data_IF_674544456352
#
_entry.id   IF_674544456352
#
_cell.length_a   1.000
_cell.length_b   1.000
_cell.length_c   1.000
_cell.angle_alpha   90.00
_cell.angle_beta   90.00
_cell.angle_gamma   90.00
#
_symmetry.space_group_name_H-M   'P 1'
#
loop_
_entity.id
_entity.type
_entity.pdbx_description
1 polymer ?
#
# COMPACT_ATOMS: atom_id res chain seq x y z
N UNK A 1 -7.54 7.49 15.54
CA UNK A 1 -9.01 6.58 14.78
C UNK A 1 -8.45 6.62 13.34
N UNK A 2 -8.09 5.00 12.92
CA UNK A 2 -7.56 5.54 11.72
C UNK A 2 -8.14 4.03 11.03
N UNK A 3 -9.51 4.23 10.96
CA UNK A 3 -9.98 2.72 10.16
C UNK A 3 -9.95 1.42 11.45
N UNK A 4 -9.17 2.01 12.95
CA UNK A 4 -9.47 0.87 13.84
C UNK A 4 -11.12 0.76 14.81
N UNK A 5 -11.79 -0.09 14.40
CA UNK A 5 -12.64 -0.94 15.31
C UNK A 5 -12.91 0.11 16.77
N UNK A 6 -13.74 0.65 17.28
CA UNK A 6 -13.66 1.25 18.44
C UNK A 6 -14.94 0.41 19.54
N UNK A 7 -16.13 0.04 19.32
CA UNK A 7 -16.69 -0.42 19.27
C UNK A 7 -18.29 -1.24 18.61
N UNK A 8 -18.68 -2.15 18.58
CA UNK A 8 -19.71 -2.98 18.14
C UNK A 8 -21.13 -2.50 19.06
N UNK A 9 -22.46 -2.82 19.00
CA UNK A 9 -23.34 -2.97 19.38
C UNK A 9 -24.78 -3.56 18.82
N UNK A 10 -25.02 -4.49 19.79
CA UNK A 10 -26.33 -5.54 19.09
C UNK A 10 -27.37 -4.77 19.71
N UNK A 11 -28.67 -4.76 18.83
CA UNK A 11 -29.68 -4.55 18.98
C UNK A 11 -30.93 -5.42 18.37
N UNK A 12 -32.26 -5.37 19.25
CA UNK A 12 -33.24 -5.89 18.97
C UNK A 12 -34.21 -5.75 17.98
N UNK A 13 -35.22 -6.40 17.36
CA UNK A 13 -35.81 -5.73 15.88
C UNK A 13 -36.64 -4.27 16.94
N UNK A 14 -36.68 -3.95 17.83
CA UNK A 14 -37.04 -2.39 18.17
C UNK A 14 -36.47 -1.64 18.04
N UNK A 15 -35.01 -1.45 17.92
CA UNK A 15 -34.28 -0.69 17.71
C UNK A 15 -33.52 -0.49 19.34
N UNK A 16 -33.90 -1.41 20.42
CA UNK A 16 -33.03 -1.37 21.88
C UNK A 16 -31.58 -1.82 21.87
N UNK A 17 -31.02 -1.55 22.46
CA UNK A 17 -29.65 -2.31 22.62
C UNK A 17 -29.69 -3.19 23.38
N UNK A 18 -29.32 -4.15 23.33
CA UNK A 18 -28.76 -5.66 23.94
C UNK A 18 -27.35 -5.53 24.83
N UNK A 19 -26.37 -5.78 23.59
CA UNK A 19 -25.00 -5.48 23.87
C UNK A 19 -24.67 -4.40 23.50
N UNK A 20 -22.99 -4.17 23.86
CA UNK A 20 -22.08 -3.80 23.33
C UNK A 20 -20.87 -4.23 23.90
N UNK A 21 -19.83 -4.19 22.88
CA UNK A 21 -18.48 -4.41 22.79
C UNK A 21 -17.93 -3.59 22.34
N UNK A 22 -16.55 -2.66 23.40
CA UNK A 22 -15.37 -1.62 23.02
C UNK A 22 -14.26 -2.32 23.10
N UNK A 23 -13.68 -1.90 22.21
CA UNK A 23 -12.06 -2.15 22.06
C UNK A 23 -11.32 -0.73 22.31
N UNK A 24 -10.30 -1.24 22.84
CA UNK A 24 -9.00 -0.55 23.49
C UNK A 24 -7.89 -0.56 22.97
N UNK A 25 -7.53 0.34 22.65
CA UNK A 25 -6.05 0.10 21.48
C UNK A 25 -5.02 0.77 22.26
N UNK A 26 -3.72 0.34 21.54
CA UNK A 26 -2.55 1.44 22.04
C UNK A 26 -1.97 1.38 20.63
N UNK A 27 -1.91 1.94 20.10
CA UNK A 27 -1.25 2.31 18.62
C UNK A 27 -2.36 1.35 17.76
N UNK A 28 -1.76 0.49 17.05
CA UNK A 28 -2.17 -0.64 16.33
C UNK A 28 -2.44 -1.76 17.13
N UNK A 29 -1.59 -1.82 18.34
CA UNK A 29 -2.44 -3.37 18.98
C UNK A 29 -3.50 -3.19 19.99
N UNK A 30 -4.61 -3.99 20.01
CA UNK A 30 -5.38 -4.62 20.61
C UNK A 30 -5.10 -4.96 22.06
N UNK A 31 -5.32 -4.17 22.95
CA UNK A 31 -4.95 -4.55 24.59
C UNK A 31 -5.91 -5.17 25.46
N UNK A 32 -7.12 -4.94 24.51
CA UNK A 32 -8.91 -5.08 25.89
C UNK A 32 -10.23 -4.73 25.32
N UNK A 33 -10.98 -5.73 25.55
CA UNK A 33 -12.58 -5.41 25.03
C UNK A 33 -13.13 -5.01 26.51
N UNK A 34 -14.30 -4.37 26.12
CA UNK A 34 -15.18 -4.00 27.40
C UNK A 34 -16.49 -4.29 27.27
N UNK A 35 -16.95 -5.26 27.76
CA UNK A 35 -18.27 -5.83 26.87
C UNK A 35 -19.39 -5.53 27.86
N UNK A 36 -20.52 -4.86 27.32
CA UNK A 36 -21.60 -4.51 28.34
C UNK A 36 -22.48 -4.68 27.72
N UNK A 37 -23.67 -5.73 28.49
CA UNK A 37 -24.90 -6.20 28.70
C UNK A 37 -26.16 -4.97 29.28
N UNK A 38 -27.17 -4.81 28.30
CA UNK A 38 -28.32 -3.64 28.50
C UNK A 38 -29.52 -4.38 28.86
N UNK A 39 -29.96 -3.73 29.99
CA UNK A 39 -31.41 -4.61 30.17
C UNK A 39 -32.53 -4.31 29.96
N UNK A 40 -33.92 -4.30 29.85
CA UNK A 40 -34.94 -3.88 29.37
C UNK A 40 -35.25 -2.50 29.06
N UNK A 41 -34.58 -1.69 30.10
CA UNK A 41 -34.95 -0.15 30.81
C UNK A 41 -33.58 0.24 30.34
N UNK A 42 -32.85 -0.04 29.37
CA UNK A 42 -31.40 0.48 28.38
C UNK A 42 -30.79 0.84 29.32
N UNK A 43 -30.85 0.31 30.83
CA UNK A 43 -29.47 0.38 32.00
C UNK A 43 -28.19 -0.90 31.83
N UNK A 44 -27.43 -0.30 31.53
CA UNK A 44 -26.19 -1.21 31.24
C UNK A 44 -25.55 -2.26 32.55
N UNK A 45 -25.95 -3.16 32.27
CA UNK A 45 -25.04 -3.87 33.80
C UNK A 45 -23.21 -3.97 34.02
N UNK A 46 -22.74 -4.90 34.94
CA UNK A 46 -21.36 -5.06 35.52
C UNK A 46 -20.57 -5.13 33.82
N UNK A 47 -19.72 -4.05 33.71
CA UNK A 47 -19.22 -4.28 32.45
C UNK A 47 -18.21 -5.22 32.84
N UNK A 48 -17.61 -6.60 31.83
CA UNK A 48 -16.87 -7.81 31.47
C UNK A 48 -15.95 -6.91 30.96
N UNK A 49 -14.72 -6.88 31.60
CA UNK A 49 -13.15 -6.65 30.72
C UNK A 49 -12.03 -7.63 30.41
N UNK A 50 -11.76 -7.74 29.02
CA UNK A 50 -11.21 -8.83 29.34
C UNK A 50 -9.55 -8.44 28.37
N UNK A 51 -8.52 -9.08 28.61
CA UNK A 51 -7.40 -8.61 27.98
C UNK A 51 -6.89 -9.27 26.80
N UNK A 52 -6.77 -8.93 26.14
CA UNK A 52 -5.98 -9.46 24.60
C UNK A 52 -4.57 -10.13 24.39
N UNK A 53 -4.10 -11.06 23.94
CA UNK A 53 -2.96 -11.44 23.98
C UNK A 53 -2.61 -11.86 22.60
N UNK A 54 -2.15 -10.76 21.77
CA UNK A 54 -1.84 -10.52 20.01
C UNK A 54 -0.72 -11.89 19.79
N UNK A 55 -0.46 -11.96 18.88
CA UNK A 55 1.00 -12.77 18.07
C UNK A 55 1.83 -11.58 17.74
N UNK A 56 2.67 -12.05 16.53
CA UNK A 56 3.59 -11.42 16.59
C UNK A 56 3.44 -10.27 15.40
N UNK A 57 2.37 -10.31 14.87
CA UNK A 57 1.93 -9.46 13.63
C UNK A 57 0.67 -8.92 15.03
N UNK A 58 0.38 -8.77 15.93
CA UNK A 58 -1.04 -8.24 16.87
C UNK A 58 -2.30 -8.84 16.48
N UNK A 59 -2.33 -9.96 15.74
CA UNK A 59 -3.80 -10.74 15.68
C UNK A 59 -3.82 -11.54 17.93
N UNK A 60 -4.92 -10.98 17.52
CA UNK A 60 -5.58 -11.34 18.72
C UNK A 60 -6.01 -12.56 18.74
N UNK A 61 -5.39 -13.56 19.41
CA UNK A 61 -5.06 -14.96 19.98
C UNK A 61 -6.06 -15.81 20.68
N UNK A 62 -6.22 -14.66 21.67
CA UNK A 62 -6.63 -15.00 23.42
C UNK A 62 -7.13 -14.13 24.11
N UNK A 63 -8.34 -14.28 24.73
CA UNK A 63 -8.28 -13.12 25.64
C UNK A 63 -8.44 -13.91 27.51
N UNK A 64 -8.25 -12.85 28.13
CA UNK A 64 -8.37 -13.21 29.53
C UNK A 64 -9.01 -12.58 30.43
N UNK A 65 -9.77 -13.30 31.48
CA UNK A 65 -10.52 -12.34 32.28
C UNK A 65 -9.69 -11.47 33.29
N UNK A 66 -10.08 -10.83 34.43
CA UNK A 66 -9.05 -10.14 35.59
C UNK A 66 -8.26 -11.38 36.14
N UNK A 67 -8.84 -12.61 36.55
CA UNK A 67 -8.34 -13.73 37.12
C UNK A 67 -6.84 -15.02 36.63
N UNK A 68 -7.19 -14.28 34.84
CA UNK A 68 -6.34 -14.52 33.71
C UNK A 68 -6.78 -15.63 33.50
N UNK A 69 -7.77 -16.43 33.94
CA UNK A 69 -8.54 -17.43 32.84
C UNK A 69 -9.16 -17.30 31.67
N UNK A 70 -8.57 -17.92 30.75
CA UNK A 70 -9.27 -17.85 29.61
C UNK A 70 -10.61 -17.81 28.94
N UNK A 71 -10.96 -16.33 28.56
CA UNK A 71 -12.22 -16.27 27.84
C UNK A 71 -12.46 -16.58 26.87
N UNK A 72 -11.73 -16.56 25.91
CA UNK A 72 -11.67 -16.48 24.58
C UNK A 72 -10.68 -17.41 24.04
N UNK A 73 -10.66 -17.65 22.97
CA UNK A 73 -9.50 -17.98 21.99
C UNK A 73 -9.47 -18.22 20.80
N UNK A 74 -8.67 -17.94 19.69
CA UNK A 74 -9.20 -18.38 18.41
C UNK A 74 -7.53 -19.26 17.90
N UNK A 75 -8.25 -20.66 17.32
CA UNK A 75 -7.26 -21.59 16.74
C UNK A 75 -7.93 -21.26 15.48
N UNK A 76 -6.50 -20.75 14.33
CA UNK A 76 -6.74 -20.84 12.56
C UNK A 76 -5.57 -21.10 12.52
N UNK A 77 -5.90 -22.36 11.09
CA UNK A 77 -4.10 -22.15 10.10
C UNK A 77 -3.52 -20.65 9.51
N UNK A 78 -2.59 -20.51 8.78
CA UNK A 78 -1.88 -19.35 8.64
C UNK A 78 -2.39 -18.81 7.79
N UNK A 79 -3.53 -18.81 7.49
CA UNK A 79 -4.52 -18.12 6.40
C UNK A 79 -5.89 -17.66 7.80
N UNK A 80 -5.91 -17.69 8.32
CA UNK A 80 -7.41 -17.17 9.44
C UNK A 80 -8.00 -18.65 9.85
N UNK A 81 -8.39 -19.44 8.29
CA UNK A 81 -9.42 -20.58 8.99
C UNK A 81 -9.00 -21.13 9.71
N UNK A 82 -10.60 -20.98 10.57
CA UNK A 82 -10.43 -21.79 12.09
C UNK A 82 -11.67 -21.49 12.81
N UNK A 83 -11.76 -21.76 14.14
CA UNK A 83 -12.96 -21.56 14.93
C UNK A 83 -12.00 -20.59 16.57
N UNK A 84 -13.26 -19.86 16.90
CA UNK A 84 -13.04 -18.96 18.05
C UNK A 84 -13.62 -19.96 18.82
N UNK A 85 -13.07 -20.38 20.48
CA UNK A 85 -13.67 -20.96 21.53
C UNK A 85 -14.00 -19.98 22.28
N UNK A 86 -15.44 -20.17 22.86
CA UNK A 86 -15.30 -18.82 23.49
C UNK A 86 -16.06 -19.48 25.11
N UNK A 87 -15.89 -18.86 26.11
CA UNK A 87 -16.32 -19.30 27.68
C UNK A 87 -17.86 -18.37 27.98
N UNK A 88 -19.12 -18.46 27.75
CA UNK A 88 -20.08 -18.43 27.80
C UNK A 88 -20.50 -17.49 26.29
N UNK A 89 -21.18 -15.92 26.89
CA UNK A 89 -21.14 -15.11 25.46
C UNK A 89 -19.83 -14.12 25.16
N UNK A 90 -18.48 -14.55 25.82
CA UNK A 90 -17.79 -13.69 24.95
C UNK A 90 -17.46 -13.73 23.73
N UNK A 91 -17.55 -12.84 22.84
CA UNK A 91 -17.18 -12.83 21.68
C UNK A 91 -15.75 -11.69 21.19
N UNK A 92 -14.72 -12.37 20.33
CA UNK A 92 -13.96 -10.92 19.94
C UNK A 92 -13.42 -11.45 18.71
N UNK A 93 -14.35 -10.40 17.89
CA UNK A 93 -14.54 -10.66 15.84
C UNK A 93 -13.57 -10.35 15.35
N UNK A 94 -12.49 -9.63 16.43
CA UNK A 94 -11.03 -9.34 15.51
C UNK A 94 -10.57 -10.33 14.98
N UNK A 95 -9.85 -10.32 13.74
CA UNK A 95 -8.84 -11.07 12.83
C UNK A 95 -7.59 -10.75 12.95
N UNK A 96 -6.97 -10.65 11.68
CA UNK A 96 -6.17 -10.12 11.31
C UNK A 96 -5.97 -8.72 11.58
N UNK A 97 -4.52 -8.02 11.46
CA UNK A 97 -4.74 -6.68 11.75
C UNK A 97 -6.00 -5.86 10.50
N UNK A 98 -6.37 -5.15 10.97
CA UNK A 98 -7.42 -4.21 10.39
C UNK A 98 -8.42 -5.32 9.61
N UNK A 99 -8.42 -6.23 9.89
CA UNK A 99 -9.42 -7.46 9.98
C UNK A 99 -10.85 -7.84 11.31
N UNK A 100 -11.73 -7.68 10.68
CA UNK A 100 -13.53 -7.98 11.38
C UNK A 100 -14.25 -9.59 11.07
N UNK A 101 -14.09 -10.12 11.72
CA UNK A 101 -14.91 -11.39 11.56
C UNK A 101 -16.80 -10.91 11.20
N UNK A 102 -17.51 -11.00 10.46
CA UNK A 102 -18.34 -11.19 9.78
C UNK A 102 -19.07 -12.72 10.37
N UNK A 103 -19.73 -12.93 11.15
CA UNK A 103 -20.50 -14.47 11.65
C UNK A 103 -22.03 -14.81 10.50
N UNK A 104 -22.26 -13.47 9.71
CA UNK A 104 -23.68 -13.58 8.72
C UNK A 104 -22.98 -14.32 7.57
N UNK A 105 -21.58 -13.71 6.89
CA UNK A 105 -21.05 -14.25 5.98
C UNK A 105 -20.12 -15.08 6.08
N UNK A 106 -19.59 -15.40 7.16
CA UNK A 106 -18.09 -16.19 7.72
C UNK A 106 -17.30 -15.46 6.66
N UNK A 107 -17.29 -14.11 6.24
CA UNK A 107 -15.64 -13.49 5.83
C UNK A 107 -15.11 -12.63 6.81
N UNK A 108 -14.00 -12.29 6.89
CA UNK A 108 -14.06 -10.95 7.46
C UNK A 108 -14.08 -9.91 6.53
N UNK A 109 -14.25 -8.78 7.45
CA UNK A 109 -14.57 -7.26 6.30
C UNK A 109 -13.07 -6.94 6.75
N UNK A 110 -12.48 -6.55 6.11
CA UNK A 110 -11.15 -5.69 5.46
C UNK A 110 -11.12 -4.32 5.23
N UNK A 111 -11.49 -3.54 5.70
CA UNK A 111 -11.51 -1.84 5.24
C UNK A 111 -12.38 -1.75 3.74
N UNK A 112 -11.42 -2.09 2.43
CA UNK A 112 -11.55 -1.77 1.39
C UNK A 112 -12.04 -3.30 0.58
N UNK A 113 -11.63 -4.60 1.11
CA UNK A 113 -12.14 -6.06 0.83
C UNK A 113 -12.65 -6.60 1.96
N UNK A 114 -13.25 -7.84 1.45
CA UNK A 114 -13.53 -9.05 2.29
C UNK A 114 -12.86 -9.89 2.05
N UNK A 115 -12.28 -10.71 3.09
CA UNK A 115 -11.37 -11.67 2.95
C UNK A 115 -12.03 -13.04 3.25
N UNK A 116 -11.65 -14.22 2.45
CA UNK A 116 -12.47 -14.93 2.95
C UNK A 116 -11.48 -16.58 3.45
N UNK A 117 -11.49 -16.59 4.70
CA UNK A 117 -10.56 -17.18 5.20
C UNK A 117 -10.42 -18.90 4.76
N UNK A 118 -11.59 -19.44 3.99
CA UNK A 118 -11.74 -20.83 3.58
C UNK A 118 -10.84 -20.78 2.62
N UNK A 119 -10.84 -20.00 1.39
CA UNK A 119 -10.05 -19.96 -0.09
C UNK A 119 -8.48 -19.07 0.40
N UNK A 120 -8.46 -18.70 1.61
CA UNK A 120 -7.29 -17.58 1.88
C UNK A 120 -6.64 -16.34 1.19
N UNK A 121 -7.82 -15.83 0.88
CA UNK A 121 -7.54 -14.73 -0.62
C UNK A 121 -8.76 -13.29 0.01
N UNK A 122 -8.98 -12.49 -0.54
CA UNK A 122 -10.24 -11.67 -1.06
C UNK A 122 -11.06 -11.95 -1.79
N UNK A 123 -12.47 -11.56 -1.63
CA UNK A 123 -13.16 -11.70 -2.73
C UNK A 123 -13.40 -10.94 -3.64
N UNK A 124 -13.42 -9.66 -3.33
CA UNK A 124 -12.89 -8.78 -4.63
C UNK A 124 -11.59 -8.33 -5.15
N UNK A 125 -11.57 -8.13 -6.36
CA UNK A 125 -10.29 -7.31 -6.93
C UNK A 125 -9.32 -6.00 -6.03
N UNK A 126 -8.27 -6.62 -6.35
CA UNK A 126 -7.78 -4.88 -4.87
C UNK A 126 -8.05 -3.94 -6.19
N UNK A 127 -8.49 -2.55 -5.31
CA UNK A 127 -8.93 -1.47 -6.21
C UNK A 127 -8.26 -0.54 -6.56
N UNK A 128 -6.92 -0.95 -5.98
CA UNK A 128 -5.40 -0.41 -6.57
C UNK A 128 -4.62 -0.90 -7.42
N UNK A 129 -5.71 -2.39 -8.08
CA UNK A 129 -5.07 -3.09 -9.43
C UNK A 129 -3.85 -3.73 -9.23
N UNK A 130 -3.16 -3.52 -9.97
CA UNK A 130 -1.89 -4.20 -10.50
C UNK A 130 -0.64 -3.74 -9.53
N UNK A 131 -0.84 -2.33 -8.74
CA UNK A 131 -0.06 -2.18 -7.92
C UNK A 131 0.33 -2.87 -6.45
N UNK A 132 -1.04 -3.18 -6.23
CA UNK A 132 -1.38 -4.33 -4.92
C UNK A 132 -0.60 -5.35 -5.41
N UNK A 133 -0.27 -5.74 -6.32
CA UNK A 133 0.11 -7.04 -6.73
C UNK A 133 -0.14 -7.83 -7.66
N UNK A 134 0.59 -8.64 -8.55
CA UNK A 134 0.43 -9.69 -9.83
C UNK A 134 -1.48 -10.36 -9.68
N UNK A 135 -1.37 -10.90 -8.44
CA UNK A 135 -2.39 -11.40 -8.08
C UNK A 135 -3.33 -10.30 -7.21
N UNK A 136 -4.24 -9.92 -7.80
CA UNK A 136 -5.13 -9.06 -6.96
C UNK A 136 -5.82 -9.08 -6.42
N UNK A 137 -6.10 -10.65 -5.85
CA UNK A 137 -6.99 -11.36 -4.78
C UNK A 137 -6.29 -12.28 -3.79
N UNK A 138 -4.75 -12.02 -4.16
CA UNK A 138 -3.74 -12.73 -3.12
C UNK A 138 -3.84 -11.57 -1.77
N UNK A 139 -4.09 -12.19 -0.23
CA UNK A 139 -3.60 -11.82 0.82
C UNK A 139 -1.84 -11.61 0.88
N UNK A 140 -1.81 -10.93 1.37
CA UNK A 140 -0.18 -10.33 1.82
C UNK A 140 1.13 -11.13 1.02
N UNK A 141 0.69 -11.51 -0.37
CA UNK A 141 1.76 -12.14 -1.42
C UNK A 141 1.63 -13.58 -0.73
N UNK A 142 0.86 -14.30 -0.46
CA UNK A 142 0.63 -15.35 0.56
C UNK A 142 1.62 -15.88 1.58
N UNK A 143 2.18 -14.56 2.32
CA UNK A 143 2.99 -14.54 4.00
C UNK A 143 1.85 -14.33 4.77
N UNK A 144 1.07 -15.36 5.49
CA UNK A 144 0.16 -14.77 6.47
C UNK A 144 0.83 -14.63 7.81
N UNK A 145 1.82 -15.16 7.64
CA UNK A 145 2.79 -15.47 9.02
C UNK A 145 3.56 -14.29 9.28
N UNK A 146 4.34 -13.94 7.87
CA UNK A 146 5.16 -12.28 8.26
C UNK A 146 4.54 -11.12 7.82
N UNK A 147 3.60 -11.21 7.15
CA UNK A 147 2.86 -9.94 6.44
C UNK A 147 1.49 -9.84 7.13
N UNK A 148 1.08 -7.96 7.02
CA UNK A 148 -0.69 -8.07 7.72
C UNK A 148 -0.82 -7.20 6.21
N UNK A 149 -2.01 -6.86 5.98
CA UNK A 149 -2.99 -5.64 4.97
C UNK A 149 -3.94 -4.92 5.67
N UNK A 150 -3.41 -3.57 6.88
CA UNK A 150 -5.03 -3.58 7.44
C UNK A 150 -5.84 -2.75 7.09
N UNK A 151 -5.53 -2.14 5.41
CA UNK A 151 -6.65 -1.67 5.08
C UNK A 151 -7.38 -2.69 3.85
N UNK A 152 -6.60 -3.72 3.59
CA UNK A 152 -7.14 -4.25 2.88
C UNK A 152 -6.62 -3.98 0.99
N UNK A 153 -5.57 -3.45 1.25
CA UNK A 153 -4.76 -2.90 -0.16
C UNK A 153 -3.07 -2.81 0.10
N UNK A 154 -2.86 -3.97 -0.14
CA UNK A 154 -1.70 -4.59 -0.53
C UNK A 154 -0.89 -3.69 -1.66
N UNK A 155 0.90 -3.52 -1.21
CA UNK A 155 1.27 -3.24 0.13
C UNK A 155 1.46 -1.93 0.40
N UNK A 156 1.47 -2.05 1.73
CA UNK A 156 1.39 -0.80 2.82
C UNK A 156 1.71 -0.98 4.16
N UNK A 157 3.16 -1.87 4.37
CA UNK A 157 3.34 -1.95 5.69
C UNK A 157 3.56 -0.89 6.61
N UNK A 158 3.10 -1.08 7.62
CA UNK A 158 3.25 0.14 8.75
C UNK A 158 4.23 -0.40 9.37
N UNK A 159 5.85 0.67 9.40
CA UNK A 159 6.67 0.86 9.63
C UNK A 159 7.05 2.05 10.94
N UNK A 160 7.64 1.44 12.14
CA UNK A 160 7.88 2.08 13.30
C UNK A 160 8.72 2.69 12.87
N UNK A 161 9.78 2.85 12.11
CA UNK A 161 10.67 4.30 11.20
C UNK A 161 10.40 4.52 9.77
N UNK A 162 10.79 6.06 9.52
CA UNK A 162 10.66 6.36 8.39
C UNK A 162 11.50 5.56 7.21
N UNK A 163 12.81 5.44 7.85
CA UNK A 163 14.08 4.28 7.40
C UNK A 163 13.55 3.04 6.65
N UNK A 164 13.21 2.51 7.64
CA UNK A 164 12.07 1.54 7.49
C UNK A 164 11.04 1.30 6.42
N UNK A 165 10.02 2.19 6.11
CA UNK A 165 9.09 2.49 5.51
C UNK A 165 9.99 2.82 3.71
N UNK A 166 10.80 3.73 3.99
CA UNK A 166 11.76 3.73 2.60
C UNK A 166 12.65 2.50 2.04
N UNK A 167 12.80 1.83 3.11
CA UNK A 167 13.73 0.90 2.46
C UNK A 167 12.76 -0.08 1.42
N UNK A 168 11.73 -0.62 2.06
CA UNK A 168 11.02 -1.23 1.61
C UNK A 168 10.09 -1.04 0.32
N UNK A 169 9.78 0.18 0.44
CA UNK A 169 9.56 0.82 -0.72
C UNK A 169 10.38 1.19 -1.61
N UNK A 170 11.30 1.10 -1.67
CA UNK A 170 12.66 0.87 -2.61
C UNK A 170 12.73 -0.56 -2.91
N UNK A 171 12.99 -1.76 -2.12
CA UNK A 171 13.01 -2.79 -3.03
C UNK A 171 11.50 -3.13 -3.40
N UNK A 172 10.07 -2.73 -3.05
CA UNK A 172 8.89 -3.02 -3.67
C UNK A 172 9.57 -2.60 -5.28
N UNK A 173 10.08 -0.77 -5.46
CA UNK A 173 10.28 -0.67 -6.25
C UNK A 173 11.41 -1.04 -7.43
N UNK A 174 12.09 -1.52 -7.10
CA UNK A 174 13.15 -2.56 -7.43
C UNK A 174 12.51 -4.09 -8.17
N UNK A 175 11.76 -4.66 -6.86
CA UNK A 175 10.71 -5.76 -7.62
C UNK A 175 10.30 -5.55 -8.52
N UNK A 176 8.92 -4.33 -9.17
CA UNK A 176 8.65 -4.33 -9.63
C UNK A 176 9.43 -3.99 -11.30
N UNK A 177 10.53 -2.94 -10.83
CA UNK A 177 11.97 -2.54 -12.02
C UNK A 177 12.68 -4.15 -12.31
N UNK A 178 12.44 -4.94 -12.12
CA UNK A 178 12.81 -6.05 -12.37
C UNK A 178 12.15 -7.11 -13.25
N UNK A 179 10.55 -7.16 -12.77
CA UNK A 179 9.97 -7.60 -13.33
C UNK A 179 9.44 -7.97 -14.75
N UNK A 180 8.29 -8.75 -15.14
CA UNK A 180 8.25 -8.82 -16.57
C UNK A 180 7.43 -7.49 -16.91
N UNK A 181 7.20 -6.84 -16.39
CA UNK A 181 6.56 -5.36 -16.46
C UNK A 181 7.22 -4.49 -16.96
N UNK A 182 8.25 -4.28 -16.91
CA UNK A 182 9.37 -3.27 -17.34
C UNK A 182 9.48 -4.02 -18.95
N UNK A 183 8.94 -4.87 -19.42
CA UNK A 183 9.29 -5.34 -20.86
C UNK A 183 8.05 -5.09 -21.47
N UNK A 184 6.70 -5.12 -20.69
CA UNK A 184 5.21 -5.05 -21.04
C UNK A 184 5.09 -3.09 -21.70
N UNK A 185 5.53 -2.59 -20.04
CA UNK A 185 5.02 -1.10 -20.20
C UNK A 185 6.28 -0.26 -19.97
N UNK A 186 7.08 -0.38 -20.47
CA UNK A 186 8.39 0.48 -20.46
C UNK A 186 8.93 0.74 -19.52
N UNK A 187 9.86 1.79 -19.58
CA UNK A 187 10.37 2.67 -17.83
C UNK A 187 9.54 3.37 -17.52
N UNK A 188 8.27 2.68 -17.12
CA UNK A 188 7.35 3.38 -16.22
C UNK A 188 8.31 3.33 -14.96
N UNK A 189 8.60 4.56 -14.04
CA UNK A 189 9.57 4.18 -12.95
C UNK A 189 8.22 4.58 -11.77
N UNK A 190 7.50 3.92 -11.10
CA UNK A 190 6.84 4.60 -9.98
C UNK A 190 7.59 4.72 -9.44
N UNK A 191 6.67 5.79 -8.85
CA UNK A 191 7.31 6.57 -7.48
C UNK A 191 6.62 6.19 -6.31
N UNK A 192 7.08 6.46 -5.08
CA UNK A 192 6.85 6.22 -4.07
C UNK A 192 6.90 7.49 -2.96
N UNK A 193 5.78 7.83 -2.15
CA UNK A 193 5.88 8.77 -0.86
C UNK A 193 5.47 8.48 0.08
N UNK A 194 6.97 8.41 1.45
CA UNK A 194 6.78 8.08 2.36
C UNK A 194 6.15 9.35 3.27
N UNK A 195 4.86 8.73 4.35
CA UNK A 195 4.71 9.72 5.15
C UNK A 195 4.27 8.71 6.38
N UNK A 196 4.22 9.85 7.28
CA UNK A 196 3.80 9.68 8.63
C UNK A 196 2.11 9.48 8.99
N UNK A 197 1.70 8.27 9.63
CA UNK A 197 0.47 7.94 9.70
C UNK A 197 -0.31 8.66 11.23
N UNK A 198 -0.98 9.09 11.68
CA UNK A 198 -1.69 9.74 12.83
C UNK A 198 -1.56 8.84 14.04
N UNK A 199 -0.93 7.67 13.88
CA UNK A 199 -0.39 6.84 14.74
C UNK A 199 0.77 6.96 14.73
N UNK A 200 1.25 7.61 14.47
CA UNK A 200 3.02 8.03 14.71
C UNK A 200 4.17 6.67 13.73
N UNK A 201 3.43 5.94 13.03
CA UNK A 201 3.87 4.55 12.16
C UNK A 201 4.67 5.50 10.82
N UNK A 202 4.99 4.90 10.09
CA UNK A 202 5.67 5.19 8.79
C UNK A 202 4.65 4.32 7.95
N UNK A 203 4.05 4.91 6.64
CA UNK A 203 4.23 3.78 5.08
C UNK A 203 4.54 4.78 4.19
N UNK A 204 4.56 3.91 3.16
CA UNK A 204 4.14 4.72 1.46
C UNK A 204 3.43 4.13 1.33
N UNK A 205 2.87 5.10 -0.22
CA UNK A 205 1.95 5.44 -1.10
C UNK A 205 2.74 5.42 -2.35
N UNK A 206 2.44 4.31 -3.06
CA UNK A 206 3.14 3.89 -4.47
C UNK A 206 2.15 4.77 -5.49
N UNK A 207 2.98 6.01 -6.49
CA UNK A 207 2.21 6.48 -7.02
C UNK A 207 1.93 6.20 -8.10
N UNK A 208 1.18 5.08 -8.50
CA UNK A 208 1.07 5.16 -10.11
C UNK A 208 1.13 5.90 -10.80
N UNK A 209 1.87 5.88 -12.11
CA UNK A 209 1.81 7.40 -13.26
C UNK A 209 0.57 6.57 -13.90
N UNK A 210 -0.15 7.83 -13.55
CA UNK A 210 -1.83 8.19 -14.63
C UNK A 210 -1.15 8.00 -15.96
N UNK A 211 -1.87 7.28 -16.53
CA UNK A 211 -1.64 7.18 -18.00
C UNK A 211 -1.73 8.73 -18.85
N UNK A 212 -0.95 9.30 -19.41
CA UNK A 212 -1.04 10.54 -19.80
C UNK A 212 -0.85 11.71 -19.57
N UNK A 213 -0.17 11.10 -17.53
CA UNK A 213 0.48 12.56 -17.16
C UNK A 213 1.81 12.22 -16.94
N UNK A 214 3.50 12.79 -17.45
CA UNK A 214 4.28 12.31 -17.67
C UNK A 214 4.49 12.30 -15.79
N UNK A 215 5.54 11.39 -15.32
CA UNK A 215 6.10 10.91 -13.81
C UNK A 215 6.28 12.15 -13.22
N UNK A 216 5.99 12.14 -11.87
CA UNK A 216 6.25 13.20 -11.51
C UNK A 216 7.84 13.35 -11.22
N UNK A 217 8.27 14.19 -11.76
CA UNK A 217 8.88 14.95 -12.13
C UNK A 217 10.45 15.03 -11.20
N UNK A 218 11.62 14.38 -11.29
CA UNK A 218 12.81 14.46 -10.80
C UNK A 218 12.88 16.34 -10.72
N UNK A 219 14.00 16.98 -9.71
CA UNK A 219 13.90 18.43 -9.58
C UNK A 219 13.26 19.76 -10.12
N UNK A 220 13.64 19.48 -11.67
CA UNK A 220 13.47 19.87 -12.86
C UNK A 220 11.57 19.99 -13.18
N UNK A 221 10.85 20.85 -13.46
CA UNK A 221 9.65 21.31 -14.04
C UNK A 221 9.35 19.98 -14.94
N UNK A 222 7.91 20.62 -15.80
CA UNK A 222 7.88 20.07 -17.05
C UNK A 222 8.39 19.79 -18.30
N UNK A 223 7.99 19.67 -18.98
CA UNK A 223 8.88 19.13 -20.29
C UNK A 223 9.00 20.33 -21.18
N UNK A 224 10.47 20.61 -22.13
CA UNK A 224 10.36 21.64 -23.12
C UNK A 224 9.71 21.33 -23.97
N UNK A 225 8.84 22.14 -24.77
CA UNK A 225 7.94 22.13 -26.21
C UNK A 225 8.80 21.73 -26.84
N UNK A 226 8.45 21.26 -28.67
CA UNK A 226 8.94 21.92 -29.76
C UNK A 226 9.16 23.10 -30.52
N UNK A 227 10.55 23.49 -30.49
CA UNK A 227 10.68 24.65 -30.91
C UNK A 227 9.75 25.07 -32.11
N UNK A 228 9.04 26.33 -32.26
CA UNK A 228 8.02 26.48 -33.82
C UNK A 228 8.57 26.53 -35.05
N UNK A 229 8.24 25.73 -35.86
CA UNK A 229 8.78 25.37 -37.10
C UNK A 229 9.67 23.87 -37.70
N UNK A 230 9.77 23.69 -36.20
CA UNK A 230 10.99 22.30 -35.96
C UNK A 230 10.11 21.09 -35.89
N UNK A 231 9.53 20.19 -36.82
CA UNK A 231 9.23 19.31 -37.23
C UNK A 231 10.07 18.36 -36.10
N UNK A 232 9.17 17.20 -34.96
CA UNK A 232 10.13 15.68 -34.19
C UNK A 232 11.06 15.45 -34.63
N UNK A 233 10.34 14.86 -36.22
CA UNK A 233 11.03 13.81 -37.27
C UNK A 233 12.11 15.08 -38.26
N UNK A 234 12.16 15.86 -38.53
CA UNK A 234 13.37 16.71 -39.13
C UNK A 234 14.44 17.01 -37.64
N UNK A 235 14.11 17.73 -36.49
CA UNK A 235 14.76 17.96 -35.66
C UNK A 235 15.70 16.42 -34.71
N UNK A 236 15.23 14.97 -35.22
CA UNK A 236 15.76 13.70 -34.68
C UNK A 236 16.64 13.39 -36.05
N UNK A 237 16.69 13.86 -36.86
CA UNK A 237 17.48 13.23 -37.93
C UNK A 237 18.40 12.24 -37.77
N UNK A 238 19.26 12.61 -36.97
CA UNK A 238 20.12 12.24 -36.60
C UNK A 238 20.63 11.22 -35.04
N UNK A 239 19.43 11.23 -34.71
CA UNK A 239 19.21 11.09 -32.64
C UNK A 239 19.42 9.44 -33.11
N UNK A 240 19.59 8.57 -32.05
CA UNK A 240 19.36 7.01 -32.25
C UNK A 240 17.91 7.15 -32.08
N UNK A 241 17.58 5.92 -32.90
CA UNK A 241 16.05 5.45 -32.68
C UNK A 241 15.74 5.12 -31.35
N UNK A 242 15.91 4.50 -30.79
CA UNK A 242 15.91 4.08 -29.36
C UNK A 242 16.07 5.53 -28.01
N UNK A 243 16.80 7.13 -28.54
CA UNK A 243 15.88 8.12 -27.99
C UNK A 243 15.18 9.16 -28.56
N UNK A 244 14.60 8.74 -29.46
CA UNK A 244 13.54 9.53 -30.13
C UNK A 244 12.10 9.86 -29.08
N UNK A 245 11.94 9.26 -28.06
CA UNK A 245 11.00 9.18 -27.76
C UNK A 245 10.89 10.17 -26.19
N UNK A 246 12.34 10.74 -26.27
CA UNK A 246 12.30 11.26 -24.86
C UNK A 246 12.73 13.25 -25.16
N UNK A 247 12.19 14.02 -23.92
CA UNK A 247 12.58 15.13 -23.92
C UNK A 247 13.34 15.75 -23.15
N UNK A 248 13.82 16.63 -23.02
CA UNK A 248 14.36 17.75 -22.23
C UNK A 248 13.51 18.04 -21.11
N UNK A 249 14.16 18.52 -19.65
CA UNK A 249 13.12 19.00 -18.92
C UNK A 249 12.94 20.65 -18.94
N UNK A 250 11.88 21.31 -18.47
CA UNK A 250 12.39 23.03 -18.57
C UNK A 250 13.58 23.15 -18.17
N UNK A 251 14.29 23.92 -18.33
CA UNK A 251 15.67 24.69 -17.58
C UNK A 251 16.82 23.26 -17.65
N UNK A 252 16.44 22.61 -18.55
CA UNK A 252 17.40 21.11 -18.44
C UNK A 252 17.95 21.53 -19.88
N UNK A 253 20.17 21.45 -19.95
CA UNK A 253 20.49 22.04 -20.84
C UNK A 253 20.23 20.84 -21.93
N UNK A 254 20.77 20.90 -23.10
CA UNK A 254 20.97 19.46 -24.04
C UNK A 254 22.36 19.08 -23.83
N UNK A 255 23.15 19.55 -22.83
CA UNK A 255 24.35 18.40 -22.21
C UNK A 255 23.83 17.79 -20.62
N UNK A 256 22.82 18.19 -20.09
CA UNK A 256 22.20 17.56 -19.27
C UNK A 256 21.35 16.69 -19.20
N UNK A 257 20.22 17.07 -20.77
CA UNK A 257 19.50 15.77 -21.47
C UNK A 257 20.44 14.88 -21.72
N UNK A 258 21.16 14.95 -22.86
CA UNK A 258 21.83 14.12 -22.96
C UNK A 258 22.54 12.98 -21.61
N UNK A 259 23.18 13.63 -21.11
CA UNK A 259 23.74 12.68 -19.93
C UNK A 259 22.90 11.93 -18.70
N UNK A 260 21.59 12.81 -18.88
CA UNK A 260 20.29 11.59 -17.93
C UNK A 260 19.74 10.72 -19.16
N UNK A 261 19.73 10.61 -20.34
CA UNK A 261 19.34 9.88 -21.38
C UNK A 261 20.71 8.51 -21.39
N UNK A 262 21.63 8.93 -21.77
CA UNK A 262 22.68 8.28 -21.53
C UNK A 262 23.13 7.01 -20.76
N UNK A 263 22.75 8.04 -19.31
CA UNK A 263 23.20 7.09 -17.92
C UNK A 263 21.85 6.31 -17.86
N UNK A 264 20.74 6.52 -18.60
CA UNK A 264 19.10 5.96 -18.26
C UNK A 264 19.74 4.43 -18.97
N UNK A 265 19.95 4.37 -20.30
CA UNK A 265 20.19 3.56 -21.57
C UNK A 265 21.74 2.59 -20.99
N UNK A 266 22.89 3.11 -20.64
CA UNK A 266 23.98 1.97 -20.42
C UNK A 266 24.37 2.50 -18.73
N UNK A 267 23.86 2.68 -17.51
CA UNK A 267 24.43 3.54 -16.42
C UNK A 267 25.11 4.48 -16.60
N UNK A 268 25.78 4.94 -15.26
CA UNK A 268 26.24 6.19 -14.96
C UNK A 268 27.15 5.93 -15.31
N UNK A 269 28.23 7.05 -16.24
CA UNK A 269 29.40 7.00 -16.71
C UNK A 269 29.84 6.22 -17.80
N UNK A 270 28.88 5.02 -18.04
CA UNK A 270 29.48 3.95 -18.70
C UNK A 270 29.52 4.03 -20.59
N UNK A 271 29.12 5.28 -20.71
CA UNK A 271 29.41 5.50 -22.39
C UNK A 271 30.03 6.45 -22.71
N UNK A 272 30.43 6.79 -24.04
CA UNK A 272 31.38 7.56 -24.43
C UNK A 272 30.89 9.06 -24.99
N UNK A 273 31.75 9.92 -24.43
CA UNK A 273 31.31 11.31 -25.14
C UNK A 273 32.46 11.61 -26.26
N UNK A 274 32.40 12.65 -27.10
CA UNK A 274 33.43 12.85 -28.80
C UNK A 274 31.88 12.98 -29.85
N UNK A 275 33.37 13.61 -30.59
CA UNK A 275 32.73 14.09 -31.84
C UNK A 275 31.92 12.17 -32.73
N UNK A 276 30.77 12.77 -33.20
CA UNK A 276 30.00 11.22 -33.42
C UNK A 276 29.12 10.29 -32.67
N UNK A 277 29.27 10.69 -31.45
CA UNK A 277 28.71 9.58 -29.99
C UNK A 277 27.46 9.81 -30.43
N UNK A 278 26.86 8.85 -29.51
CA UNK A 278 25.21 8.81 -29.11
C UNK A 278 25.07 10.37 -28.52
N UNK A 279 25.78 10.16 -27.31
CA UNK A 279 26.01 11.46 -26.63
C UNK A 279 25.84 12.88 -27.26
N UNK A 280 26.02 13.12 -28.04
CA UNK A 280 26.61 14.08 -28.54
C UNK A 280 25.81 14.57 -29.64
N UNK A 281 24.75 13.70 -30.42
CA UNK A 281 23.71 13.24 -30.83
C UNK A 281 22.51 13.70 -30.22
N UNK A 282 22.50 13.53 -29.11
CA UNK A 282 21.08 13.51 -28.03
C UNK A 282 21.21 15.04 -27.84
N UNK A 283 22.85 15.43 -27.35
CA UNK A 283 22.76 17.24 -26.68
C UNK A 283 22.73 18.18 -27.72
N UNK A 284 23.18 17.81 -28.88
CA UNK A 284 22.83 18.70 -30.22
C UNK A 284 20.95 18.71 -30.82
N UNK A 285 20.14 17.60 -29.97
CA UNK A 285 18.85 17.58 -30.42
C UNK A 285 18.30 18.00 -29.40
N UNK A 286 18.70 18.23 -28.37
CA UNK A 286 18.38 18.63 -26.85
C UNK A 286 18.21 20.15 -27.51
N UNK A 287 19.46 21.01 -27.66
CA UNK A 287 19.50 21.93 -28.15
C UNK A 287 19.08 22.97 -29.18
N UNK A 288 18.50 22.37 -30.39
CA UNK A 288 18.31 22.77 -31.35
C UNK A 288 16.72 22.67 -31.39
N UNK A 289 16.13 21.71 -30.83
CA UNK A 289 14.78 21.29 -31.13
C UNK A 289 13.63 21.80 -30.29
N UNK A 290 14.17 22.29 -28.99
CA UNK A 290 13.48 22.19 -27.65
C UNK A 290 13.51 23.57 -26.96
N UNK A 291 12.78 24.13 -26.48
CA UNK A 291 12.49 25.62 -26.11
C UNK A 291 11.28 25.31 -24.64
N UNK A 292 11.71 25.77 -23.41
CA UNK A 292 11.07 26.26 -22.44
C UNK A 292 9.01 26.95 -22.82
N UNK A 293 8.10 26.17 -22.86
CA UNK A 293 7.15 26.32 -22.76
C UNK A 293 7.16 28.33 -21.98
N UNK A 294 6.32 29.16 -22.85
CA UNK A 294 6.28 30.64 -22.24
C UNK A 294 4.78 30.39 -21.27
#
# INVERSE_FOLDING_TARGET
PDGQLLGEAEHDGSGRKLRAQYYLWLDSLPLATIDADYDAQGKVGNPTLLYLHGDHLDTPRLATDASGQIAWQWQSDAFGRGEALSQGSTRVNLRFPGQYYDAESGLHYNYFRDYDPETGRYVESDPIGLVGGLNTYGYVEGNPLGLSDPLGLAPGDLFATEAAARADALAYQESVNSSIDRWLWGNMVYGFRVFKTSDCLWTYEVQTPVLGIAPPLGPKGPWKVNKPGVSGKAGAKDVPSWAKGDRPYQGESGKDFAKRIMDQKYGKGNWKDGPGSEYNQIKKWGDRSFIDPK
#
